data_IF_670289795764
#
_entry.id   IF_670289795764
#
_cell.length_a   1.000
_cell.length_b   1.000
_cell.length_c   1.000
_cell.angle_alpha   90.00
_cell.angle_beta   90.00
_cell.angle_gamma   90.00
#
_symmetry.space_group_name_H-M   'P 1'
#
loop_
_entity.id
_entity.type
_entity.pdbx_description
1 polymer ?
#
# COMPACT_ATOMS: atom_id res chain seq x y z
N UNK A 1 -16.41 13.66 3.25
CA UNK A 1 -16.72 11.44 3.49
C UNK A 1 -17.03 11.54 2.37
N UNK A 2 -16.02 11.38 1.16
CA UNK A 2 -16.21 10.94 0.12
C UNK A 2 -15.50 9.29 -0.25
N UNK A 3 -16.44 8.35 -0.80
CA UNK A 3 -15.64 7.61 -1.61
C UNK A 3 -15.92 5.80 -1.44
N UNK A 4 -16.02 5.86 0.05
CA UNK A 4 -16.39 4.16 0.27
C UNK A 4 -17.36 3.87 0.09
N UNK A 5 -18.84 4.41 0.25
CA UNK A 5 -20.12 4.12 0.40
C UNK A 5 -20.47 3.38 -1.32
N UNK A 6 -20.98 2.41 -1.37
CA UNK A 6 -21.73 1.31 -2.21
C UNK A 6 -20.80 0.92 -3.11
N UNK A 7 -19.10 0.22 -2.74
CA UNK A 7 -18.29 0.05 -3.68
C UNK A 7 -18.45 -1.43 -2.90
N UNK A 8 -18.12 -2.67 -3.69
CA UNK A 8 -17.86 -3.89 -3.15
C UNK A 8 -16.46 -3.99 -2.93
N UNK A 9 -15.47 -4.31 -1.35
CA UNK A 9 -14.20 -4.13 -1.54
C UNK A 9 -13.42 -5.41 -2.25
N UNK A 10 -12.54 -4.79 -3.25
CA UNK A 10 -12.28 -5.78 -4.06
C UNK A 10 -10.58 -4.91 -4.34
N UNK A 11 -9.42 -6.06 -5.17
CA UNK A 11 -8.42 -5.25 -5.93
C UNK A 11 -8.84 -4.99 -7.08
N UNK A 12 -8.50 -3.84 -7.33
CA UNK A 12 -8.34 -3.31 -8.73
C UNK A 12 -6.58 -3.67 -9.44
N UNK A 13 -5.93 -3.34 -9.00
CA UNK A 13 -4.59 -3.85 -9.38
C UNK A 13 -3.47 -5.03 -8.43
N UNK A 14 -2.95 -5.58 -9.01
CA UNK A 14 -1.36 -6.08 -8.23
C UNK A 14 -0.54 -5.56 -9.16
N UNK A 15 0.51 -5.22 -8.30
CA UNK A 15 1.28 -4.21 -8.93
C UNK A 15 3.03 -5.20 -8.09
N UNK A 16 3.70 -5.08 -8.97
CA UNK A 16 5.07 -5.12 -8.89
C UNK A 16 6.13 -4.31 -9.39
N UNK A 17 7.10 -4.44 -8.67
CA UNK A 17 8.46 -3.57 -9.40
C UNK A 17 8.63 -3.37 -10.88
N UNK A 18 8.69 -2.61 -11.80
CA UNK A 18 8.77 -2.11 -13.22
C UNK A 18 10.27 -2.30 -13.54
N UNK A 19 11.16 -1.19 -12.65
CA UNK A 19 12.21 -1.10 -12.63
C UNK A 19 12.87 -0.30 -11.66
N UNK A 20 14.07 -1.28 -11.50
CA UNK A 20 14.81 -0.56 -10.42
C UNK A 20 15.25 0.58 -10.64
N UNK A 21 15.18 2.11 -9.90
CA UNK A 21 15.36 3.18 -10.17
C UNK A 21 16.44 3.85 -8.87
N UNK A 22 17.62 4.73 -9.94
CA UNK A 22 18.37 5.44 -8.68
C UNK A 22 18.01 6.08 -7.92
N UNK A 23 18.57 6.02 -6.38
CA UNK A 23 17.91 6.70 -5.28
C UNK A 23 18.87 7.13 -4.22
N UNK A 24 18.90 8.13 -3.59
CA UNK A 24 19.71 8.17 -2.82
C UNK A 24 20.42 7.39 -1.66
N UNK A 25 21.28 7.71 -0.89
CA UNK A 25 21.92 6.97 0.13
C UNK A 25 20.43 6.13 1.17
N UNK A 26 20.98 5.14 1.97
CA UNK A 26 22.11 4.20 2.25
C UNK A 26 21.66 3.02 0.69
N UNK A 27 20.30 2.72 0.48
CA UNK A 27 20.36 1.98 -0.86
C UNK A 27 20.73 1.75 -1.80
N UNK A 28 20.75 3.35 -2.93
CA UNK A 28 21.39 3.96 -4.07
C UNK A 28 20.39 3.37 -5.10
N UNK A 29 19.18 2.80 -4.91
CA UNK A 29 18.77 2.10 -5.68
C UNK A 29 17.09 1.86 -4.99
N UNK A 30 15.46 2.41 -5.82
CA UNK A 30 14.64 1.78 -4.80
C UNK A 30 13.48 1.37 -5.66
N UNK A 31 12.98 0.66 -5.45
CA UNK A 31 11.74 -0.24 -6.22
C UNK A 31 10.03 0.26 -6.25
N UNK A 32 10.50 1.41 -6.04
CA UNK A 32 8.87 2.69 -5.58
C UNK A 32 8.38 2.00 -7.56
N UNK A 33 9.05 2.66 -8.76
CA UNK A 33 8.33 2.32 -9.74
C UNK A 33 7.52 1.09 -9.87
N UNK A 34 6.39 0.80 -9.61
CA UNK A 34 5.97 -0.40 -9.86
C UNK A 34 4.37 -0.11 -10.61
N UNK A 35 4.06 -1.56 -11.51
CA UNK A 35 2.79 -1.70 -12.32
C UNK A 35 2.11 -2.61 -12.14
N UNK A 36 1.01 -2.54 -12.95
CA UNK A 36 -0.02 -3.25 -12.66
C UNK A 36 0.84 -5.00 -13.64
N UNK A 37 0.04 -5.92 -12.73
CA UNK A 37 0.32 -7.31 -13.89
C UNK A 37 -0.43 -7.94 -14.09
N UNK A 38 -0.94 -8.86 -15.39
CA UNK A 38 -2.39 -9.24 -15.74
C UNK A 38 -2.08 -11.27 -15.04
N UNK A 39 -3.50 -11.26 -14.54
CA UNK A 39 -3.55 -12.45 -14.09
C UNK A 39 -3.22 -12.58 -12.66
N UNK A 40 -3.48 -14.23 -12.26
CA UNK A 40 -2.65 -14.82 -11.21
C UNK A 40 -1.72 -14.52 -10.83
N UNK A 41 -1.37 -13.73 -9.40
CA UNK A 41 -0.24 -13.67 -9.07
C UNK A 41 0.01 -13.81 -7.87
N UNK A 42 1.38 -14.95 -7.40
CA UNK A 42 1.31 -15.51 -6.00
C UNK A 42 2.18 -15.04 -4.89
N UNK A 43 1.15 -14.96 -3.66
CA UNK A 43 1.82 -14.01 -2.62
C UNK A 43 2.46 -15.51 -1.84
N UNK A 44 3.56 -14.96 -1.48
CA UNK A 44 4.16 -15.54 -0.07
C UNK A 44 4.10 -14.85 0.91
N UNK A 45 5.34 -14.94 1.87
CA UNK A 45 5.61 -14.97 3.17
C UNK A 45 6.43 -13.21 2.84
N UNK A 46 7.10 -13.21 2.12
CA UNK A 46 8.00 -12.01 1.90
C UNK A 46 7.41 -11.02 0.95
N UNK A 47 6.38 -11.17 0.30
CA UNK A 47 5.32 -10.74 -0.42
C UNK A 47 4.90 -11.29 -2.13
N UNK A 48 4.44 -10.73 -2.79
CA UNK A 48 4.26 -10.32 -4.11
C UNK A 48 5.54 -11.27 -5.24
N UNK A 49 4.98 -12.38 -5.63
CA UNK A 49 5.84 -12.76 -6.25
C UNK A 49 6.17 -11.81 -7.45
N UNK A 50 7.86 -11.83 -8.33
CA UNK A 50 8.36 -10.86 -9.30
C UNK A 50 8.56 -9.87 -8.50
N UNK A 51 7.81 -9.50 -7.60
CA UNK A 51 8.26 -8.16 -6.30
C UNK A 51 9.57 -7.56 -6.30
N UNK A 52 10.09 -6.66 -5.76
CA UNK A 52 11.79 -6.85 -4.89
C UNK A 52 11.45 -5.66 -4.01
N UNK A 53 11.99 -6.32 -2.68
CA UNK A 53 12.24 -5.23 -1.50
C UNK A 53 13.88 -4.36 -1.69
N UNK A 54 13.69 -3.66 -1.96
CA UNK A 54 14.77 -2.86 -2.38
C UNK A 54 15.37 -2.44 -1.07
N UNK A 55 14.58 -1.64 -0.28
CA UNK A 55 15.32 -1.75 1.37
C UNK A 55 14.56 -2.72 2.43
N UNK A 56 14.71 -3.98 2.36
CA UNK A 56 14.36 -4.75 3.76
C UNK A 56 14.54 -4.30 4.90
N UNK A 57 15.36 -3.31 5.26
CA UNK A 57 15.46 -2.71 6.40
C UNK A 57 14.49 -1.64 7.01
N UNK A 58 14.26 -1.04 5.65
CA UNK A 58 13.41 0.14 6.03
C UNK A 58 12.07 0.04 5.89
N UNK A 59 11.40 -0.84 4.42
CA UNK A 59 10.65 -0.92 3.44
C UNK A 59 10.44 -2.14 3.12
N UNK A 60 10.59 -3.41 4.24
CA UNK A 60 10.56 -4.39 3.79
C UNK A 60 10.81 -5.70 5.50
N UNK A 61 10.91 -7.18 5.02
CA UNK A 61 10.69 -8.14 6.18
C UNK A 61 9.17 -8.61 5.93
N UNK A 62 9.01 -9.39 6.76
CA UNK A 62 7.90 -10.16 7.16
C UNK A 62 6.34 -9.13 7.24
N UNK A 63 6.34 -8.21 8.29
CA UNK A 63 5.76 -7.45 8.97
C UNK A 63 5.16 -6.16 8.11
N UNK A 64 5.98 -5.92 6.07
CA UNK A 64 5.61 -5.69 5.04
C UNK A 64 5.90 -5.93 4.28
N UNK A 65 4.97 -7.00 3.84
CA UNK A 65 4.79 -8.07 3.01
C UNK A 65 4.48 -7.41 1.91
N UNK A 66 3.44 -6.93 2.43
CA UNK A 66 2.58 -6.40 1.29
C UNK A 66 2.22 -4.98 1.51
N UNK A 67 2.23 -4.06 1.06
CA UNK A 67 1.48 -2.54 0.46
C UNK A 67 0.62 -2.48 -0.03
N UNK A 68 -0.76 -2.00 0.21
CA UNK A 68 -2.01 -2.33 0.08
C UNK A 68 -2.51 -0.40 0.02
N UNK A 69 -2.98 -0.16 -0.78
CA UNK A 69 -3.28 1.58 -1.29
C UNK A 69 -5.05 1.74 -1.69
N UNK A 70 -6.13 2.70 -1.02
CA UNK A 70 -7.29 2.48 -1.69
C UNK A 70 -6.97 3.83 -2.98
N UNK A 71 -7.97 3.51 -4.04
CA UNK A 71 -8.59 4.07 -4.95
C UNK A 71 -8.65 5.44 -4.69
N UNK A 72 -10.06 5.45 -4.02
CA UNK A 72 -10.30 6.90 -3.29
C UNK A 72 -9.27 7.76 -2.78
N UNK A 73 -8.33 7.16 -2.18
CA UNK A 73 -7.09 7.84 -1.73
C UNK A 73 -6.08 8.47 -2.75
N UNK A 74 -5.90 7.50 -4.03
CA UNK A 74 -5.68 7.73 -4.81
C UNK A 74 -5.86 9.13 -5.49
N UNK A 75 -7.71 8.40 -5.92
CA UNK A 75 -8.32 9.55 -6.82
C UNK A 75 -7.85 11.28 -5.91
N UNK A 76 -8.27 11.24 -4.89
CA UNK A 76 -7.76 12.71 -4.04
C UNK A 76 -6.54 13.39 -3.79
N UNK A 77 -5.51 12.33 -4.10
CA UNK A 77 -4.25 13.15 -4.31
C UNK A 77 -4.15 13.50 -6.32
N UNK A 78 -4.64 12.81 -6.55
CA UNK A 78 -4.56 12.71 -8.12
C UNK A 78 -5.40 13.93 -8.43
N UNK A 79 -6.45 14.76 -7.64
CA UNK A 79 -7.09 16.10 -7.96
C UNK A 79 -5.77 17.19 -7.58
N UNK A 80 -5.57 16.36 -6.08
CA UNK A 80 -4.59 17.40 -5.03
C UNK A 80 -3.33 17.68 -6.39
N UNK A 81 -2.51 16.91 -7.04
CA UNK A 81 -1.43 16.99 -7.50
C UNK A 81 -1.62 17.41 -9.30
N UNK A 82 -3.03 17.21 -9.79
CA UNK A 82 -3.82 17.59 -11.48
C UNK A 82 -3.33 16.71 -12.01
N UNK A 83 -3.07 15.51 -11.47
CA UNK A 83 -2.76 14.53 -12.30
C UNK A 83 -3.20 13.10 -12.10
N UNK A 84 -3.27 11.79 -13.37
CA UNK A 84 -3.59 10.83 -13.13
C UNK A 84 -2.49 10.46 -12.41
N UNK A 85 -2.48 9.23 -11.24
CA UNK A 85 -1.98 8.58 -10.47
C UNK A 85 -2.53 6.95 -10.33
N UNK A 86 -1.55 5.86 -11.92
CA UNK A 86 -2.33 4.95 -12.02
C UNK A 86 -1.65 3.85 -10.97
N UNK A 87 -2.39 2.65 -10.64
CA UNK A 87 -1.96 1.74 -9.69
C UNK A 87 -0.32 1.48 -10.20
N UNK A 88 0.00 1.11 -8.73
CA UNK A 88 1.94 1.18 -8.58
C UNK A 88 2.35 2.17 -7.83
N UNK A 89 1.40 3.66 -8.49
CA UNK A 89 1.96 4.84 -8.10
C UNK A 89 2.72 5.44 -6.34
N UNK A 90 1.73 4.64 -5.83
CA UNK A 90 2.54 5.10 -4.67
C UNK A 90 3.49 3.86 -3.87
N UNK A 91 3.85 3.44 -4.69
CA UNK A 91 5.06 2.03 -4.32
C UNK A 91 4.04 0.86 -4.01
N UNK A 92 2.57 0.51 -4.00
CA UNK A 92 1.80 -0.43 -3.52
C UNK A 92 1.70 -1.26 -4.24
N UNK A 93 1.63 -2.60 -3.62
CA UNK A 93 1.43 -4.06 -4.05
C UNK A 93 -0.17 -4.11 -4.38
N UNK A 94 -0.68 -3.82 -3.86
CA UNK A 94 -2.38 -4.01 -4.65
C UNK A 94 -3.17 -2.62 -4.09
N UNK A 95 -3.69 -1.75 -5.27
CA UNK A 95 -4.15 -1.68 -5.09
C UNK A 95 -6.15 -1.82 -5.32
N UNK A 96 -6.81 -1.34 -3.62
CA UNK A 96 -8.22 -2.05 -3.68
C UNK A 96 -9.01 -0.75 -3.93
N UNK A 97 -10.38 -1.01 -4.11
CA UNK A 97 -11.36 -0.06 -3.84
C UNK A 97 -12.68 -0.68 -2.88
N UNK A 98 -13.49 0.34 -2.33
CA UNK A 98 -14.47 -0.08 -1.77
C UNK A 98 -14.74 -0.37 -0.35
N UNK A 99 -13.27 0.02 -0.05
CA UNK A 99 -12.25 -0.16 1.62
C UNK A 99 -11.72 0.83 1.98
N UNK A 100 -11.94 1.59 3.20
CA UNK A 100 -11.73 2.02 3.85
C UNK A 100 -10.17 1.49 4.92
N UNK A 101 -9.15 1.72 3.72
CA UNK A 101 -7.83 0.95 4.40
C UNK A 101 -7.16 1.83 5.78
N UNK A 102 -7.42 2.98 5.65
CA UNK A 102 -6.53 3.86 7.03
C UNK A 102 -7.60 4.09 8.13
N UNK A 103 -8.91 3.04 7.94
CA UNK A 103 -9.83 2.66 9.69
C UNK A 103 -9.51 1.61 10.09
N UNK A 104 -8.52 0.76 9.15
CA UNK A 104 -8.44 -0.72 9.61
C UNK A 104 -7.80 -0.74 10.83
N UNK A 105 -7.78 -1.96 11.60
CA UNK A 105 -7.19 -1.87 12.75
C UNK A 105 -6.06 -2.76 12.90
N UNK A 106 -4.98 -2.76 13.86
CA UNK A 106 -3.65 -3.44 13.74
C UNK A 106 -3.69 -5.09 13.78
N UNK A 107 -3.46 -5.98 13.72
CA UNK A 107 -3.82 -7.45 13.36
C UNK A 107 -5.38 -7.80 12.77
N UNK A 108 -5.91 -6.90 12.17
CA UNK A 108 -6.91 -7.10 11.24
C UNK A 108 -6.99 -8.37 10.08
N UNK A 109 -7.40 -9.17 9.59
CA UNK A 109 -6.87 -9.64 8.83
C UNK A 109 -8.29 -9.52 7.60
N UNK A 110 -7.47 -9.52 6.67
CA UNK A 110 -8.45 -9.49 5.20
C UNK A 110 -7.85 -10.69 4.15
N UNK A 111 -9.21 -11.27 4.02
CA UNK A 111 -9.79 -12.21 3.08
C UNK A 111 -9.42 -12.02 1.41
N UNK A 112 -8.48 -12.21 0.54
CA UNK A 112 -8.56 -11.68 -0.65
C UNK A 112 -8.85 -13.03 -1.68
N UNK A 113 -10.06 -12.98 -2.35
CA UNK A 113 -10.46 -14.17 -3.13
C UNK A 113 -10.62 -15.64 -2.22
N UNK A 114 -9.95 -16.46 -3.02
CA UNK A 114 -10.65 -18.05 -2.09
C UNK A 114 -9.41 -18.12 -0.68
N UNK A 115 -8.10 -17.94 -1.24
CA UNK A 115 -7.10 -18.04 0.10
C UNK A 115 -6.37 -17.33 0.25
N UNK A 116 -5.89 -16.09 0.02
CA UNK A 116 -5.20 -15.38 0.85
C UNK A 116 -5.48 -14.65 1.58
N UNK A 117 -4.78 -14.68 2.83
CA UNK A 117 -5.20 -14.44 4.04
C UNK A 117 -3.50 -13.29 4.34
N UNK A 118 -4.22 -12.09 5.08
CA UNK A 118 -2.96 -10.83 5.29
C UNK A 118 -3.68 -10.11 6.23
N UNK A 119 -2.67 -9.85 7.26
CA UNK A 119 -2.79 -9.01 8.79
C UNK A 119 -2.64 -7.69 8.20
N UNK A 120 -3.27 -6.57 8.63
CA UNK A 120 -2.70 -5.29 8.90
C UNK A 120 -1.39 -5.47 9.89
N UNK A 121 -0.62 -4.41 9.89
CA UNK A 121 0.78 -4.73 10.74
C UNK A 121 0.72 -3.30 11.30
N UNK A 122 1.00 -2.14 10.34
CA UNK A 122 1.76 -0.76 10.69
C UNK A 122 1.00 0.01 9.16
N UNK A 123 0.73 1.65 9.45
CA UNK A 123 0.48 2.40 8.62
C UNK A 123 2.06 2.74 7.68
N UNK A 124 1.88 2.83 6.20
CA UNK A 124 3.19 3.55 5.78
C UNK A 124 3.44 4.75 5.90
N UNK A 125 4.55 4.74 6.17
CA UNK A 125 5.30 6.22 6.74
C UNK A 125 6.26 6.63 5.95
N UNK A 126 5.82 8.12 4.96
CA UNK A 126 6.41 8.14 3.94
C UNK A 126 7.46 8.83 4.08
N UNK A 127 8.50 8.60 2.90
CA UNK A 127 10.43 8.58 2.78
C UNK A 127 10.50 10.04 1.84
N UNK A 128 11.71 10.25 1.90
CA UNK A 128 12.36 11.01 0.74
C UNK A 128 12.98 10.18 -0.50
N UNK A 129 12.78 9.16 -0.25
CA UNK A 129 12.61 8.48 -1.76
C UNK A 129 11.02 8.61 -2.50
N UNK A 130 9.75 8.71 -1.67
CA UNK A 130 8.70 8.98 -2.20
C UNK A 130 8.30 10.21 -2.60
N UNK A 131 9.24 11.19 -1.87
CA UNK A 131 9.00 12.79 -2.22
C UNK A 131 9.39 13.26 -3.77
N UNK A 132 11.16 12.32 -3.74
CA UNK A 132 11.65 12.39 -5.29
C UNK A 132 10.88 12.09 -6.43
N UNK A 133 9.91 10.86 -6.19
CA UNK A 133 9.15 10.02 -7.12
C UNK A 133 7.57 10.65 -7.39
N UNK A 134 7.12 11.26 -6.41
CA UNK A 134 6.31 12.42 -6.90
C UNK A 134 6.98 13.46 -7.61
N UNK A 135 8.10 14.00 -7.00
CA UNK A 135 9.17 14.89 -8.09
C UNK A 135 7.95 16.11 -8.20
N UNK A 136 9.13 17.40 -9.24
CA UNK A 136 8.14 19.09 -9.34
C UNK A 136 8.29 19.74 -8.23
N UNK A 137 7.30 20.32 -8.50
CA UNK A 137 7.09 21.20 -7.08
C UNK A 137 6.57 20.73 -5.77
N UNK A 138 6.25 19.46 -6.21
CA UNK A 138 5.28 19.05 -5.05
C UNK A 138 6.56 18.15 -3.82
N UNK A 139 7.79 18.18 -4.57
CA UNK A 139 8.83 16.67 -3.95
C UNK A 139 8.92 18.10 -2.37
N UNK A 140 9.01 18.87 -1.96
CA UNK A 140 9.45 20.10 -1.33
C UNK A 140 8.01 19.59 -0.44
N UNK A 141 8.29 19.36 0.85
CA UNK A 141 7.18 19.14 1.85
C UNK A 141 6.15 17.76 1.44
N UNK A 142 6.83 17.24 0.07
CA UNK A 142 5.82 16.18 0.43
C UNK A 142 5.58 15.11 1.05
N UNK A 143 6.47 14.90 2.62
CA UNK A 143 6.39 13.72 3.45
C UNK A 143 5.34 14.64 4.30
N UNK A 144 5.81 15.76 4.74
CA UNK A 144 4.89 16.88 5.69
C UNK A 144 3.48 16.50 4.94
N UNK A 145 2.84 17.04 4.17
CA UNK A 145 1.59 17.11 3.12
C UNK A 145 0.95 15.44 3.36
N UNK A 146 1.52 14.80 3.27
CA UNK A 146 1.11 13.30 3.03
C UNK A 146 0.72 12.68 4.11
N UNK A 147 2.08 12.77 5.28
CA UNK A 147 1.72 12.39 6.43
C UNK A 147 0.23 13.26 7.29
N UNK A 148 0.25 14.43 6.84
CA UNK A 148 -1.26 15.21 7.62
C UNK A 148 -1.99 14.98 6.76
N UNK A 149 -2.06 14.55 5.60
CA UNK A 149 -3.43 13.96 5.09
C UNK A 149 -4.07 12.50 5.71
N UNK A 150 -3.20 11.82 6.86
CA UNK A 150 -3.47 10.30 7.35
C UNK A 150 -4.13 9.16 6.30
N UNK A 151 -3.84 9.73 4.63
CA UNK A 151 -4.09 8.99 3.71
C UNK A 151 -3.04 7.97 3.29
N UNK A 152 -2.53 7.18 4.32
CA UNK A 152 -1.43 6.21 4.64
C UNK A 152 -1.24 5.07 3.78
N UNK A 153 -2.35 4.20 3.95
CA UNK A 153 -2.44 2.85 3.69
C UNK A 153 -1.76 2.19 4.83
N UNK A 154 -2.04 0.87 4.76
CA UNK A 154 -1.58 -0.57 5.79
C UNK A 154 -0.32 -0.89 5.08
N UNK A 155 0.48 -1.37 5.37
CA UNK A 155 1.75 -2.17 5.14
C UNK A 155 0.69 -3.84 5.95
N UNK A 156 0.76 -5.37 5.90
CA UNK A 156 0.40 -6.09 5.53
C UNK A 156 1.55 -7.58 5.75
N UNK A 157 1.08 -8.30 6.58
CA UNK A 157 1.86 -9.53 6.60
C UNK A 157 1.35 -10.42 6.20
N UNK A 158 1.51 -11.64 5.24
CA UNK A 158 0.80 -12.34 5.12
C UNK A 158 0.51 -13.63 6.03
N UNK A 159 -0.80 -14.05 6.04
CA UNK A 159 -0.87 -15.08 7.39
C UNK A 159 -1.14 -16.14 6.51
N UNK A 160 -1.73 -16.26 5.01
CA UNK A 160 -1.94 -17.26 4.24
C UNK A 160 -1.45 -17.10 2.84
N UNK A 161 -0.53 -18.09 2.24
CA UNK A 161 -0.40 -17.59 0.70
C UNK A 161 -0.89 -17.72 0.01
N UNK A 162 -0.94 -17.82 -1.27
CA UNK A 162 -2.09 -17.82 -2.38
C UNK A 162 -1.59 -17.37 -3.30
N UNK A 163 -3.05 -16.97 -4.13
CA UNK A 163 -2.86 -16.45 -5.50
C UNK A 163 -3.80 -14.97 -5.61
N UNK A 164 -3.35 -13.85 -6.35
CA UNK A 164 -4.35 -13.05 -6.42
C UNK A 164 -4.17 -12.39 -7.78
N UNK A 165 -5.87 -11.48 -8.23
CA UNK A 165 -5.84 -10.79 -9.11
C UNK A 165 -6.39 -9.63 -9.15
N UNK A 166 -6.07 -8.94 -10.31
CA UNK A 166 -7.89 -7.65 -10.26
C UNK A 166 -8.80 -8.15 -10.33
N UNK A 167 -10.08 -8.39 -9.78
CA UNK A 167 -11.23 -8.41 -8.88
C UNK A 167 -11.78 -9.14 -8.68
N UNK A 168 -10.75 -9.76 -7.28
CA UNK A 168 -10.78 -10.43 -6.35
C UNK A 168 -11.71 -9.77 -5.09
N UNK A 169 -12.29 -10.53 -4.73
CA UNK A 169 -12.89 -9.50 -3.87
C UNK A 169 -12.34 -9.46 -2.38
N UNK A 170 -12.19 -8.42 -1.68
CA UNK A 170 -11.60 -8.30 -0.07
C UNK A 170 -12.70 -8.68 0.95
N UNK A 171 -12.67 -9.58 1.63
CA UNK A 171 -13.68 -9.55 3.31
C UNK A 171 -12.68 -9.68 4.28
N UNK A 172 -12.86 -8.52 5.23
CA UNK A 172 -12.28 -8.39 6.53
C UNK A 172 -12.94 -9.58 7.37
N UNK A 173 -12.29 -10.34 7.63
CA UNK A 173 -12.16 -11.79 8.89
C UNK A 173 -12.18 -12.32 9.90
N UNK A 174 -11.70 -11.07 10.36
CA UNK A 174 -11.15 -11.04 11.44
C UNK A 174 -10.67 -9.44 12.24
N UNK A 175 -11.04 -8.58 13.19
CA UNK A 175 -10.49 -7.64 14.11
C UNK A 175 -9.93 -8.25 15.56
N UNK A 176 -9.21 -8.13 16.32
CA UNK A 176 -9.10 -7.94 17.71
C UNK A 176 -9.72 -6.96 18.07
N UNK A 177 -10.33 -7.49 19.29
CA UNK A 177 -11.23 -6.59 19.81
C UNK A 177 -9.79 -5.83 20.49
N UNK A 178 -10.56 -4.43 21.15
CA UNK A 178 -9.65 -3.92 21.57
C UNK A 178 -8.39 -3.30 20.46
N UNK A 179 -7.97 -3.58 19.55
CA UNK A 179 -7.07 -3.54 18.86
C UNK A 179 -7.12 -2.04 18.16
N UNK A 180 -5.93 -1.71 18.43
CA UNK A 180 -5.56 0.24 17.71
C UNK A 180 -5.75 0.36 16.26
N UNK A 181 -6.30 0.85 15.99
CA UNK A 181 -6.68 1.41 15.00
C UNK A 181 -5.17 2.23 14.27
N UNK A 182 -4.88 1.40 12.68
CA UNK A 182 -3.73 1.73 12.03
C UNK A 182 -3.26 3.12 12.03
N UNK A 183 -3.63 4.23 12.22
CA UNK A 183 -3.60 5.80 12.59
C UNK A 183 -3.11 5.83 13.96
N UNK A 184 -3.57 5.58 14.60
CA UNK A 184 -3.42 5.41 16.33
C UNK A 184 -1.86 5.37 16.95
N UNK A 185 -1.70 6.85 17.31
CA UNK A 185 -0.54 6.55 17.71
C UNK A 185 0.67 6.92 16.58
N UNK A 186 0.15 7.49 15.18
CA UNK A 186 0.98 7.34 14.43
C UNK A 186 1.36 8.80 14.68
N UNK A 187 3.10 9.45 14.28
CA UNK A 187 3.40 10.60 14.12
C UNK A 187 4.02 10.97 12.89
N UNK A 188 4.17 11.91 12.87
CA UNK A 188 4.72 12.51 11.57
C UNK A 188 6.38 12.28 11.64
N UNK A 189 6.47 12.14 10.23
CA UNK A 189 8.06 11.95 10.48
C UNK A 189 8.66 13.45 10.41
N UNK A 190 10.01 13.63 10.93
CA UNK A 190 10.55 14.87 11.75
C UNK A 190 10.79 15.89 10.08
#
# INVERSE_FOLDING_TARGET
MCGYRGRMPRVLAVCVVHQLRPDGPPAGVTAIDKRPVHGPVRIGPYGVYADVQADRKHHGGLEKAVYAYAQEDAEFWAGELGRELPPGFFGENLRVEGLDVNSARIGEVWRIGDTVELAVTMPRTPCQTFARWVGGADERGWVKRFSAERRLGPYLRVVRSGRVQAGDEIVVVSAPEGAPGLLDGYTEPA
#
